data_IF_539018158053
#
_entry.id   IF_539018158053
#
_cell.length_a   1.000
_cell.length_b   1.000
_cell.length_c   1.000
_cell.angle_alpha   90.00
_cell.angle_beta   90.00
_cell.angle_gamma   90.00
#
_symmetry.space_group_name_H-M   'P 1'
#
loop_
_entity.id
_entity.type
_entity.pdbx_description
1 polymer ?
#
# COMPACT_ATOMS: atom_id res chain seq x y z
N UNK A 1 -10.12 -9.22 12.28
CA UNK A 1 -10.81 -8.68 13.32
C UNK A 1 -10.59 -9.40 14.49
N UNK A 2 -10.49 -8.72 15.74
CA UNK A 2 -10.40 -9.23 16.79
C UNK A 2 -11.83 -10.07 17.59
N UNK A 3 -11.32 -11.10 18.05
CA UNK A 3 -11.97 -12.29 18.48
C UNK A 3 -12.60 -13.29 17.89
N UNK A 4 -11.50 -13.56 16.89
CA UNK A 4 -12.02 -15.19 15.64
C UNK A 4 -11.98 -16.54 16.19
N UNK A 5 -13.10 -17.34 16.64
CA UNK A 5 -12.86 -18.23 17.54
C UNK A 5 -12.63 -19.32 16.37
N UNK A 6 -10.98 -19.68 15.77
CA UNK A 6 -10.21 -20.21 15.18
C UNK A 6 -9.57 -21.49 15.59
N UNK A 7 -9.74 -22.61 15.03
CA UNK A 7 -8.89 -24.37 16.09
C UNK A 7 -7.82 -24.33 14.59
N UNK A 8 -7.51 -24.19 13.59
CA UNK A 8 -7.12 -24.33 12.26
C UNK A 8 -7.09 -22.94 11.31
N UNK A 9 -5.73 -22.86 10.73
CA UNK A 9 -5.75 -21.84 9.46
C UNK A 9 -4.68 -22.33 8.64
N UNK A 10 -5.67 -22.58 7.35
CA UNK A 10 -5.13 -23.11 6.11
C UNK A 10 -4.67 -22.06 5.17
N UNK A 11 -4.05 -21.98 4.55
CA UNK A 11 -2.98 -21.32 3.55
C UNK A 11 -3.06 -21.29 2.28
N UNK A 12 -4.23 -20.57 1.67
CA UNK A 12 -4.19 -21.73 0.11
C UNK A 12 -3.45 -20.80 -0.89
N UNK A 13 -2.53 -19.44 -0.47
CA UNK A 13 -1.23 -18.29 -1.27
C UNK A 13 -0.66 -17.94 0.00
N UNK A 14 0.91 -18.60 -0.29
CA UNK A 14 1.72 -17.63 0.55
C UNK A 14 2.29 -16.64 -0.10
N UNK A 15 1.62 -15.84 -1.19
CA UNK A 15 2.38 -14.93 -1.87
C UNK A 15 1.12 -14.11 -1.76
N UNK A 16 0.97 -12.49 -2.01
CA UNK A 16 0.25 -11.96 -1.66
C UNK A 16 1.03 -10.83 -2.96
N UNK A 17 0.04 -9.59 -3.17
CA UNK A 17 0.68 -8.60 -4.03
C UNK A 17 0.51 -7.06 -3.31
N UNK A 18 1.67 -6.28 -3.13
CA UNK A 18 2.04 -5.43 -2.20
C UNK A 18 1.96 -4.10 -2.59
N UNK A 19 1.06 -4.06 -3.74
CA UNK A 19 1.13 -2.91 -4.29
C UNK A 19 1.68 -2.61 -5.77
N UNK A 20 3.15 -3.42 -6.50
CA UNK A 20 4.14 -3.33 -7.21
C UNK A 20 4.19 -4.83 -7.73
N UNK A 21 4.51 -6.01 -6.85
CA UNK A 21 4.98 -7.40 -7.08
C UNK A 21 4.19 -8.12 -6.28
N UNK A 22 4.00 -9.85 -6.71
CA UNK A 22 3.69 -10.49 -6.47
C UNK A 22 4.74 -11.09 -5.57
N UNK A 23 5.16 -10.98 -4.32
CA UNK A 23 6.08 -11.92 -3.20
C UNK A 23 5.93 -12.94 -2.38
N UNK A 24 6.31 -13.48 -2.17
CA UNK A 24 6.23 -14.67 -0.45
C UNK A 24 5.96 -13.46 0.51
N UNK A 25 5.19 -14.05 1.34
CA UNK A 25 4.69 -13.49 3.14
C UNK A 25 5.91 -13.72 3.55
N UNK A 26 6.14 -12.96 4.24
CA UNK A 26 7.16 -13.29 5.32
C UNK A 26 6.90 -14.08 6.49
N UNK A 27 7.29 -14.49 7.81
CA UNK A 27 7.36 -14.89 8.53
C UNK A 27 6.28 -14.40 9.49
N UNK A 28 6.94 -12.91 9.69
CA UNK A 28 5.85 -12.38 10.36
C UNK A 28 4.34 -11.86 9.66
N UNK A 29 4.04 -12.23 8.64
CA UNK A 29 2.84 -12.04 8.27
C UNK A 29 2.37 -13.23 8.26
N UNK A 30 2.92 -14.31 8.03
CA UNK A 30 2.54 -15.81 8.18
C UNK A 30 2.04 -16.08 9.53
N UNK A 31 2.52 -15.43 11.01
CA UNK A 31 2.73 -15.80 11.59
C UNK A 31 1.61 -15.06 12.80
N UNK A 32 1.02 -13.00 12.11
CA UNK A 32 -0.10 -13.00 12.15
C UNK A 32 -1.39 -13.53 11.56
N UNK A 33 -1.38 -14.38 10.57
CA UNK A 33 -2.38 -14.46 9.67
C UNK A 33 -2.52 -15.98 11.18
N UNK A 34 -1.23 -17.00 11.26
CA UNK A 34 -1.75 -18.43 11.63
C UNK A 34 -1.73 -18.12 13.54
N UNK A 35 -0.83 -17.17 13.86
CA UNK A 35 -1.67 -16.78 15.46
C UNK A 35 -3.12 -16.49 15.46
N UNK A 36 -3.97 -16.49 14.18
CA UNK A 36 -5.18 -16.19 14.83
C UNK A 36 -6.05 -17.17 15.13
N UNK A 37 -5.47 -19.18 14.67
CA UNK A 37 -5.78 -20.27 15.55
C UNK A 37 -5.32 -20.36 16.88
N UNK A 38 -6.07 -20.88 17.44
CA UNK A 38 -5.94 -20.93 19.20
C UNK A 38 -6.31 -19.88 19.76
N UNK A 39 -6.49 -19.98 21.12
CA UNK A 39 -6.85 -19.56 21.85
C UNK A 39 -6.57 -19.12 23.95
N UNK A 40 -5.92 -18.62 24.23
CA UNK A 40 -5.30 -18.61 25.52
C UNK A 40 -4.92 -20.18 26.34
N UNK A 41 -5.61 -21.35 26.66
CA UNK A 41 -5.33 -22.31 26.77
C UNK A 41 -5.69 -23.45 25.89
N UNK A 42 -6.10 -23.08 24.74
CA UNK A 42 -6.09 -23.67 23.75
C UNK A 42 -4.95 -23.74 22.22
N UNK A 43 -4.01 -23.98 22.26
CA UNK A 43 -3.18 -24.02 20.96
C UNK A 43 -4.49 -24.52 19.87
N UNK A 44 -3.51 -23.50 18.71
CA UNK A 44 -4.04 -23.96 17.27
C UNK A 44 -2.99 -24.28 16.69
N UNK A 45 -4.01 -25.06 15.49
CA UNK A 45 -2.81 -25.60 14.14
C UNK A 45 -2.64 -24.34 12.86
N UNK A 46 -1.85 -24.52 11.85
CA UNK A 46 -2.14 -24.03 10.86
C UNK A 46 -1.19 -24.78 10.27
N UNK A 47 -1.38 -24.80 8.53
CA UNK A 47 -0.88 -25.54 7.52
C UNK A 47 -1.60 -24.83 6.52
N UNK A 48 -0.76 -25.72 5.07
CA UNK A 48 -1.09 -25.23 3.80
C UNK A 48 -2.48 -25.96 3.10
N UNK A 49 -3.39 -25.62 2.04
CA UNK A 49 -4.22 -26.58 1.10
C UNK A 49 -2.66 -27.17 0.04
N UNK A 50 -3.67 -27.87 -0.43
CA UNK A 50 -2.80 -28.51 -1.34
C UNK A 50 -2.71 -27.75 -2.75
N UNK A 51 -2.66 -26.50 -2.64
CA UNK A 51 -1.95 -25.69 -3.46
C UNK A 51 -1.02 -24.80 -3.20
N UNK A 52 -0.54 -25.62 -2.20
CA UNK A 52 0.80 -24.43 -1.92
C UNK A 52 1.49 -25.66 -1.25
N UNK A 53 2.88 -25.63 -1.45
CA UNK A 53 3.63 -26.32 -0.98
C UNK A 53 4.05 -25.70 0.48
N UNK A 54 4.08 -27.13 1.12
CA UNK A 54 4.24 -27.18 2.48
C UNK A 54 5.51 -26.56 2.75
N UNK A 55 5.53 -25.74 4.09
CA UNK A 55 6.38 -25.05 4.79
C UNK A 55 7.72 -25.62 4.76
N UNK A 56 8.50 -24.75 4.69
CA UNK A 56 9.63 -24.91 5.53
C UNK A 56 10.25 -24.96 6.89
N UNK A 57 10.48 -26.37 7.20
CA UNK A 57 10.60 -26.52 8.90
C UNK A 57 11.59 -25.06 9.69
N UNK A 58 12.33 -24.47 8.99
CA UNK A 58 13.07 -22.88 9.50
C UNK A 58 11.88 -22.12 9.80
N UNK A 59 10.85 -22.16 8.79
CA UNK A 59 9.80 -21.24 9.08
C UNK A 59 8.73 -21.15 9.29
N UNK A 60 8.12 -22.93 9.76
CA UNK A 60 6.98 -23.35 10.96
C UNK A 60 7.92 -23.25 12.07
N UNK A 61 9.26 -23.42 12.65
CA UNK A 61 9.88 -22.73 13.56
C UNK A 61 9.79 -21.55 14.31
N UNK A 62 10.10 -20.56 13.09
CA UNK A 62 9.85 -19.18 13.60
C UNK A 62 8.29 -19.02 13.59
N UNK A 63 7.32 -18.81 13.26
CA UNK A 63 5.80 -19.22 13.58
C UNK A 63 5.49 -19.65 14.41
N UNK A 64 6.20 -20.77 15.30
CA UNK A 64 5.43 -21.25 16.58
C UNK A 64 6.21 -20.65 17.50
N UNK A 65 8.01 -20.25 17.36
CA UNK A 65 8.80 -19.53 18.78
C UNK A 65 7.98 -18.11 18.69
N UNK A 66 7.37 -17.14 17.34
CA UNK A 66 7.10 -16.05 17.82
C UNK A 66 8.69 -15.07 17.53
N UNK A 67 9.65 -15.92 16.49
CA UNK A 67 11.33 -15.19 16.49
C UNK A 67 10.90 -14.58 15.07
N UNK A 68 10.87 -13.46 14.98
CA UNK A 68 10.78 -12.25 13.41
C UNK A 68 11.78 -11.42 13.32
N UNK A 69 12.13 -11.43 12.27
CA UNK A 69 13.45 -9.95 12.28
C UNK A 69 12.75 -8.48 12.95
N UNK A 70 13.49 -8.04 13.06
CA UNK A 70 12.90 -6.74 13.23
C UNK A 70 12.38 -5.96 12.12
N UNK A 71 11.73 -4.59 12.09
CA UNK A 71 11.26 -4.26 10.78
C UNK A 71 12.36 -3.17 10.46
N UNK A 72 13.49 -2.92 9.79
CA UNK A 72 13.99 -2.63 9.65
C UNK A 72 14.28 -0.96 8.68
N UNK A 73 12.94 -0.46 8.41
CA UNK A 73 12.55 0.18 7.21
C UNK A 73 11.19 0.48 7.16
N UNK A 74 10.69 1.26 7.24
CA UNK A 74 9.12 2.04 7.30
C UNK A 74 9.00 2.99 5.65
N UNK A 75 8.27 2.81 5.58
CA UNK A 75 7.49 3.81 4.37
C UNK A 75 7.23 5.30 4.73
N UNK A 76 7.69 6.19 4.03
CA UNK A 76 7.18 7.37 4.50
C UNK A 76 6.69 8.49 3.21
N UNK A 77 5.82 9.11 3.26
CA UNK A 77 5.49 10.41 2.57
C UNK A 77 5.43 11.58 3.20
N UNK A 78 5.62 12.49 2.55
CA UNK A 78 5.61 14.34 2.89
C UNK A 78 4.25 14.53 3.68
N UNK A 79 3.59 14.60 4.35
CA UNK A 79 2.53 15.57 4.72
C UNK A 79 2.39 16.68 4.40
N UNK A 80 3.31 17.63 4.10
CA UNK A 80 3.58 19.08 3.93
C UNK A 80 3.82 19.08 2.42
N UNK A 81 2.51 19.27 1.77
CA UNK A 81 2.31 19.39 0.18
C UNK A 81 2.49 21.37 -0.11
N UNK A 82 3.16 21.52 -1.30
CA UNK A 82 3.13 22.57 -1.49
C UNK A 82 2.26 23.34 -2.99
N UNK A 83 1.33 24.01 -2.49
CA UNK A 83 0.66 23.96 -3.24
C UNK A 83 0.73 24.96 -4.49
N UNK A 84 1.48 26.09 -3.69
CA UNK A 84 1.88 27.44 -4.76
C UNK A 84 1.83 27.00 -6.33
N UNK A 85 2.46 26.10 -6.65
CA UNK A 85 2.12 25.64 -8.12
C UNK A 85 1.90 24.46 -8.19
N UNK A 86 1.36 23.69 -9.39
CA UNK A 86 1.61 22.21 -9.83
C UNK A 86 2.97 21.50 -9.85
N UNK A 87 4.29 22.80 -10.06
CA UNK A 87 5.44 22.07 -10.22
C UNK A 87 6.01 21.92 -9.20
N UNK A 88 5.21 22.88 -8.34
CA UNK A 88 5.74 22.80 -6.51
C UNK A 88 4.85 21.40 -5.84
N UNK A 89 3.67 21.50 -5.99
CA UNK A 89 2.94 20.69 -5.76
C UNK A 89 3.97 19.04 -6.15
N UNK A 90 4.42 18.65 -7.12
CA UNK A 90 4.80 17.61 -7.90
C UNK A 90 6.33 17.47 -6.92
N UNK A 91 7.00 18.63 -6.98
CA UNK A 91 8.36 18.22 -5.90
C UNK A 91 8.38 18.26 -4.77
N UNK A 92 7.24 18.47 -4.06
CA UNK A 92 6.87 18.42 -2.38
C UNK A 92 6.23 16.92 -2.39
N UNK A 93 5.63 16.09 -3.41
CA UNK A 93 5.30 14.50 -2.93
C UNK A 93 6.11 13.65 -3.06
N UNK A 94 7.12 14.35 -3.89
CA UNK A 94 8.72 13.58 -4.24
C UNK A 94 9.70 13.34 -2.90
N UNK A 95 9.23 14.56 -1.77
CA UNK A 95 10.16 14.80 -0.46
C UNK A 95 10.92 13.49 -0.07
N UNK A 96 11.98 13.57 -0.03
CA UNK A 96 12.94 12.54 0.65
C UNK A 96 12.69 11.86 2.39
N UNK A 97 13.19 10.87 2.61
CA UNK A 97 12.47 10.60 3.79
C UNK A 97 13.38 11.25 4.75
N UNK A 98 12.61 11.70 6.22
CA UNK A 98 14.18 13.08 7.08
C UNK A 98 15.01 12.18 7.80
N UNK A 99 14.48 10.44 8.04
CA UNK A 99 15.21 10.39 9.31
C UNK A 99 15.63 9.04 8.66
N UNK A 100 16.80 8.60 8.97
CA UNK A 100 17.14 6.25 9.00
C UNK A 100 16.34 5.82 9.39
N UNK A 101 16.08 5.09 8.39
CA UNK A 101 15.17 3.80 8.73
C UNK A 101 13.52 4.02 7.89
N UNK A 102 13.37 5.40 7.55
CA UNK A 102 12.14 6.01 6.59
C UNK A 102 13.01 5.80 5.07
N UNK A 103 12.22 4.92 4.37
CA UNK A 103 12.42 5.50 3.11
C UNK A 103 11.07 5.80 2.23
N UNK A 104 11.50 6.69 0.89
CA UNK A 104 10.24 6.95 0.15
C UNK A 104 9.36 6.01 -0.15
N UNK A 105 7.85 6.19 0.11
CA UNK A 105 7.04 5.30 -0.37
C UNK A 105 6.86 5.22 -1.49
N UNK A 106 6.65 3.63 -2.48
CA UNK A 106 6.41 3.61 -3.61
C UNK A 106 4.69 4.13 -4.19
N UNK A 107 5.28 5.04 -5.76
CA UNK A 107 4.22 5.76 -5.91
C UNK A 107 3.08 5.48 -6.16
N UNK A 108 1.95 6.13 -5.08
CA UNK A 108 1.06 5.87 -4.64
C UNK A 108 0.03 5.88 -6.17
N UNK A 109 -1.15 5.70 -6.22
CA UNK A 109 -2.08 5.79 -7.17
C UNK A 109 -2.86 7.21 -7.18
N UNK A 110 -2.63 8.23 -6.54
CA UNK A 110 -2.91 9.78 -6.33
C UNK A 110 -1.34 10.55 -7.09
N UNK A 111 -0.37 10.34 -6.86
CA UNK A 111 0.99 10.29 -7.14
C UNK A 111 0.87 10.42 -8.71
N UNK A 112 0.83 8.92 -8.99
CA UNK A 112 0.50 8.48 -10.56
C UNK A 112 -0.45 9.72 -11.40
N UNK A 113 -2.00 9.24 -10.49
CA UNK A 113 -2.77 10.31 -11.24
C UNK A 113 -1.98 11.81 -11.58
N UNK A 114 -1.77 12.55 -10.45
CA UNK A 114 -1.02 13.93 -10.71
C UNK A 114 0.25 13.63 -11.84
N UNK A 115 0.93 12.68 -11.63
CA UNK A 115 1.82 12.99 -12.64
C UNK A 115 1.57 12.81 -14.16
N UNK A 116 -0.06 11.92 -14.22
CA UNK A 116 -0.17 11.87 -15.71
C UNK A 116 -0.83 13.48 -16.00
N UNK A 117 -1.74 13.73 -14.94
CA UNK A 117 -2.68 15.14 -14.71
C UNK A 117 -1.67 16.17 -15.43
N UNK A 118 -0.32 16.18 -14.95
CA UNK A 118 0.45 17.33 -14.72
C UNK A 118 0.93 17.56 -16.17
N UNK A 119 0.95 16.42 -17.18
CA UNK A 119 1.52 16.62 -18.83
C UNK A 119 0.33 17.04 -19.85
N UNK A 120 -1.13 16.95 -19.08
CA UNK A 120 -2.47 17.82 -19.99
C UNK A 120 -2.30 19.00 -19.73
N UNK A 121 -2.38 19.61 -21.16
CA UNK A 121 -2.12 21.02 -21.77
C UNK A 121 -3.67 21.91 -21.15
N UNK A 122 -4.46 20.99 -20.62
CA UNK A 122 -5.98 21.72 -20.35
C UNK A 122 -5.64 22.15 -18.59
N UNK A 123 -5.69 20.96 -18.39
CA UNK A 123 -4.95 20.58 -16.93
C UNK A 123 -4.29 21.62 -16.35
N UNK A 124 -3.22 22.14 -16.62
CA UNK A 124 -2.44 22.86 -16.23
C UNK A 124 -2.71 24.56 -17.03
N UNK A 125 -3.83 24.65 -17.83
CA UNK A 125 -4.00 26.30 -17.64
C UNK A 125 -5.25 26.08 -17.20
N UNK A 126 -5.87 25.18 -16.40
CA UNK A 126 -6.95 25.35 -15.32
C UNK A 126 -6.39 24.76 -13.59
N UNK A 127 -4.99 24.34 -13.28
CA UNK A 127 -4.70 24.21 -12.26
C UNK A 127 -3.38 26.00 -12.12
N UNK A 128 -4.45 26.84 -12.40
CA UNK A 128 -3.47 28.78 -12.03
C UNK A 128 -3.97 28.83 -10.61
N UNK A 129 -2.75 28.92 -9.82
CA UNK A 129 -2.92 29.27 -8.37
C UNK A 129 -3.31 28.24 -7.17
N UNK A 130 -3.21 28.75 -5.84
CA UNK A 130 -3.34 27.84 -4.84
C UNK A 130 -4.42 27.05 -4.84
N UNK A 131 -5.64 27.41 -4.66
CA UNK A 131 -7.20 27.04 -4.42
C UNK A 131 -6.65 26.23 -5.45
N UNK A 132 -6.46 25.93 -7.07
CA UNK A 132 -6.67 24.93 -8.47
C UNK A 132 -5.73 24.35 -7.95
N UNK A 133 -4.87 24.35 -7.63
CA UNK A 133 -3.98 23.29 -7.35
C UNK A 133 -4.29 21.87 -6.53
N UNK A 134 -4.68 22.69 -5.25
CA UNK A 134 -5.11 22.32 -4.14
C UNK A 134 -5.99 20.53 -4.87
N UNK A 135 -7.03 21.47 -5.22
CA UNK A 135 -8.72 21.20 -5.72
C UNK A 135 -8.09 19.80 -6.87
N UNK A 136 -7.12 20.19 -7.50
CA UNK A 136 -6.66 19.03 -8.40
C UNK A 136 -5.33 18.03 -7.65
N UNK A 137 -4.92 18.20 -6.32
CA UNK A 137 -4.49 17.08 -5.30
C UNK A 137 -5.42 16.37 -4.99
N UNK A 138 -6.89 16.98 -4.45
CA UNK A 138 -7.72 16.13 -3.72
C UNK A 138 -8.67 15.19 -4.70
N UNK A 139 -9.09 15.62 -5.96
CA UNK A 139 -9.30 14.84 -6.82
C UNK A 139 -8.24 14.21 -7.21
N UNK A 140 -6.98 13.82 -7.39
CA UNK A 140 -6.04 12.79 -7.27
C UNK A 140 -6.33 12.16 -6.14
N UNK A 141 -6.64 12.26 -5.28
CA UNK A 141 -6.70 11.47 -4.09
C UNK A 141 -8.12 10.18 -4.28
N UNK A 142 -8.61 10.48 -5.45
CA UNK A 142 -10.27 9.76 -5.18
C UNK A 142 -9.88 8.22 -5.49
N UNK A 143 -10.12 7.16 -4.58
CA UNK A 143 -9.74 5.67 -4.50
C UNK A 143 -10.18 5.35 -6.10
N UNK A 144 -9.56 4.69 -6.99
CA UNK A 144 -10.09 3.97 -8.09
C UNK A 144 -10.87 2.36 -7.47
N UNK A 145 -11.74 2.46 -6.95
CA UNK A 145 -12.78 1.48 -6.58
C UNK A 145 -13.13 -0.10 -7.70
N UNK A 146 -12.91 0.72 -9.44
CA UNK A 146 -13.37 -0.43 -10.30
C UNK A 146 -12.06 -0.76 -10.83
N UNK A 147 -10.98 -0.63 -10.05
CA UNK A 147 -9.67 -0.91 -10.49
C UNK A 147 -9.09 -1.40 -11.65
N UNK A 148 -9.52 0.14 -12.54
CA UNK A 148 -9.29 0.26 -14.09
C UNK A 148 -7.77 0.51 -14.24
N UNK A 149 -7.32 0.89 -15.28
CA UNK A 149 -6.31 1.16 -15.87
C UNK A 149 -5.59 2.80 -15.43
N UNK A 150 -3.86 2.75 -14.91
CA UNK A 150 -3.63 3.82 -13.96
C UNK A 150 -4.27 5.27 -15.40
N UNK A 151 -4.28 4.98 -16.41
CA UNK A 151 -4.61 6.38 -17.17
C UNK A 151 -5.89 6.34 -17.54
N UNK A 152 -6.82 5.69 -17.67
CA UNK A 152 -7.89 5.32 -17.35
C UNK A 152 -8.86 5.85 -16.25
N UNK A 153 -8.16 5.81 -14.88
CA UNK A 153 -8.57 6.52 -14.08
C UNK A 153 -8.16 7.51 -13.52
N UNK A 154 -7.07 8.10 -14.23
CA UNK A 154 -6.31 10.13 -14.23
C UNK A 154 -7.29 10.37 -14.95
N UNK A 155 -7.97 10.01 -16.40
CA UNK A 155 -9.26 10.52 -17.43
C UNK A 155 -10.22 10.70 -16.39
N UNK A 156 -10.87 9.36 -15.67
CA UNK A 156 -11.68 9.86 -14.83
C UNK A 156 -11.58 11.31 -13.97
N UNK A 157 -10.18 11.16 -13.20
CA UNK A 157 -10.29 12.66 -11.92
C UNK A 157 -9.82 13.87 -12.93
N UNK A 158 -9.57 13.37 -14.30
CA UNK A 158 -9.46 14.40 -15.23
C UNK A 158 -10.95 15.45 -15.30
N UNK A 159 -12.02 14.33 -15.73
CA UNK A 159 -13.01 14.56 -16.07
C UNK A 159 -14.20 15.49 -15.06
N UNK A 160 -13.89 15.18 -13.42
CA UNK A 160 -14.22 15.30 -12.12
C UNK A 160 -13.80 16.73 -11.97
N UNK A 161 -12.11 16.81 -12.33
CA UNK A 161 -11.42 18.25 -11.75
C UNK A 161 -11.85 19.29 -12.79
N UNK A 162 -12.60 19.14 -14.03
CA UNK A 162 -12.78 20.24 -14.70
C UNK A 162 -14.18 20.59 -14.88
N UNK A 163 -15.54 19.50 -14.36
CA UNK A 163 -16.10 20.19 -13.43
C UNK A 163 -16.54 21.34 -12.55
#
# INVERSE_FOLDING_TARGET
GLNLDLEHVAFAQNRKFDGYQYRNLSAAELGQIAGRAGRHLRDGTFGVTGQVDPFDEDLVAKIEAHDFDPVKVLQWRTADFDFSSLDALKRSTETNAPVEGLTRALPAVDAQALEHLSKDSDIRALATGKERVALLWEACALPDYRKIAPAQHADLIASIYMD
#
